data_IF_721043623013
#
_entry.id   IF_721043623013
#
_cell.length_a   1.000
_cell.length_b   1.000
_cell.length_c   1.000
_cell.angle_alpha   90.00
_cell.angle_beta   90.00
_cell.angle_gamma   90.00
#
_symmetry.space_group_name_H-M   'P 1'
#
loop_
_entity.id
_entity.type
_entity.pdbx_description
1 polymer ?
#
# COMPACT_ATOMS: atom_id res chain seq x y z
N UNK A 1 5.87 -12.61 -3.37
CA UNK A 1 4.17 -12.07 -2.66
C UNK A 1 3.04 -13.00 -3.77
N UNK A 2 3.73 -13.62 -4.78
CA UNK A 2 2.97 -13.96 -5.77
C UNK A 2 3.26 -15.34 -5.79
N UNK A 3 3.38 -16.65 -5.47
CA UNK A 3 3.17 -17.84 -5.05
C UNK A 3 2.07 -18.93 -6.05
N UNK A 4 1.98 -18.52 -7.20
CA UNK A 4 1.08 -18.98 -8.42
C UNK A 4 0.94 -18.96 -9.68
N UNK A 5 1.96 -18.01 -9.86
CA UNK A 5 1.95 -17.61 -11.06
C UNK A 5 1.17 -16.13 -11.51
N UNK A 6 1.54 -15.37 -10.49
CA UNK A 6 0.81 -14.17 -10.32
C UNK A 6 2.22 -13.11 -10.95
N UNK A 7 2.09 -12.09 -10.59
CA UNK A 7 2.89 -10.34 -10.65
C UNK A 7 2.73 -9.48 -9.87
N UNK A 8 3.53 -9.36 -9.20
CA UNK A 8 3.69 -7.64 -7.89
C UNK A 8 3.68 -6.44 -9.46
N UNK A 9 2.93 -5.45 -8.39
CA UNK A 9 2.86 -4.31 -9.27
C UNK A 9 2.86 -2.94 -8.13
N UNK A 10 2.92 -1.91 -8.96
CA UNK A 10 3.36 -0.91 -7.80
C UNK A 10 2.17 -0.58 -6.78
N UNK A 11 2.36 0.01 -5.72
CA UNK A 11 1.26 0.28 -4.89
C UNK A 11 0.36 -1.06 -3.89
N UNK A 12 0.87 -1.82 -3.76
CA UNK A 12 0.01 -3.31 -2.95
C UNK A 12 -0.34 -3.52 -4.42
N UNK A 13 -0.65 -3.54 -5.19
CA UNK A 13 -1.44 -3.84 -6.50
C UNK A 13 -0.72 -5.11 -6.69
N UNK A 14 -1.28 -6.38 -7.19
CA UNK A 14 -0.73 -7.41 -8.17
C UNK A 14 -1.87 -8.15 -8.79
N UNK A 15 -1.10 -9.26 -9.64
CA UNK A 15 -2.29 -9.34 -10.97
C UNK A 15 -2.15 -11.40 -10.45
N UNK A 16 -3.51 -11.46 -9.89
CA UNK A 16 -3.25 -13.52 -10.39
C UNK A 16 -3.13 -14.18 -11.08
N UNK A 17 -3.28 -15.68 -11.70
CA UNK A 17 -2.52 -16.12 -12.49
C UNK A 17 -3.93 -16.03 -13.70
N UNK A 18 -4.76 -15.57 -13.22
CA UNK A 18 -5.84 -15.48 -14.39
C UNK A 18 -6.33 -14.25 -14.99
N UNK A 19 -4.98 -13.19 -14.07
CA UNK A 19 -5.23 -11.88 -15.07
C UNK A 19 -5.89 -10.66 -14.39
N UNK A 20 -7.07 -11.00 -13.34
CA UNK A 20 -7.53 -9.90 -12.32
C UNK A 20 -6.54 -9.28 -10.87
N UNK A 21 -7.00 -7.98 -11.12
CA UNK A 21 -6.61 -7.48 -10.50
C UNK A 21 -6.71 -7.19 -9.22
N UNK A 22 -5.79 -7.45 -8.33
CA UNK A 22 -5.98 -7.53 -6.49
C UNK A 22 -4.74 -6.38 -6.05
N UNK A 23 -5.44 -5.48 -5.36
CA UNK A 23 -4.73 -4.53 -4.33
C UNK A 23 -4.51 -5.21 -2.76
N UNK A 24 -3.53 -5.04 -2.40
CA UNK A 24 -3.69 -5.71 -0.68
C UNK A 24 -3.19 -4.17 0.02
N UNK A 25 -4.45 -3.94 0.52
CA UNK A 25 -4.35 -2.67 1.09
C UNK A 25 -4.68 -2.85 2.41
N UNK A 26 -3.52 -2.48 3.69
CA UNK A 26 -3.73 -2.62 4.77
C UNK A 26 -4.95 -1.13 5.69
N UNK A 27 -5.30 -1.97 6.18
CA UNK A 27 -6.37 -1.19 6.79
C UNK A 27 -5.81 0.48 7.42
N UNK A 28 -4.72 0.16 8.09
CA UNK A 28 -3.18 1.46 8.75
C UNK A 28 -3.24 2.20 7.52
N UNK A 29 -2.87 1.80 5.90
CA UNK A 29 -3.12 2.40 5.32
C UNK A 29 -4.24 3.50 4.65
N UNK A 30 -5.73 2.44 4.48
CA UNK A 30 -6.73 3.50 4.53
C UNK A 30 -7.37 4.40 5.66
N UNK A 31 -7.16 4.04 7.05
CA UNK A 31 -7.26 5.07 7.99
C UNK A 31 -6.49 6.42 7.91
N UNK A 32 -5.08 6.21 7.62
CA UNK A 32 -4.12 6.77 6.62
C UNK A 32 -4.65 8.14 5.89
N UNK A 33 -5.21 7.24 4.87
CA UNK A 33 -5.91 8.35 3.59
C UNK A 33 -7.71 9.01 4.66
N UNK A 34 -8.34 8.33 5.01
CA UNK A 34 -9.38 8.80 5.44
C UNK A 34 -8.98 9.44 6.89
N UNK A 35 -8.52 9.69 7.74
CA UNK A 35 -8.01 10.59 8.29
C UNK A 35 -8.18 12.06 8.12
N UNK A 36 -8.04 12.45 9.52
CA UNK A 36 -8.14 14.23 9.66
C UNK A 36 -7.27 14.88 8.88
N UNK A 37 -5.68 14.02 9.73
CA UNK A 37 -4.36 14.82 9.12
C UNK A 37 -3.97 14.22 7.31
N UNK A 38 -4.33 15.78 6.96
CA UNK A 38 -3.92 15.63 5.52
C UNK A 38 -2.22 15.46 5.06
N UNK A 39 -2.02 16.31 6.19
CA UNK A 39 -0.07 15.85 6.06
C UNK A 39 0.47 14.74 6.46
N UNK A 40 -0.26 14.00 7.22
CA UNK A 40 -0.17 12.37 7.19
C UNK A 40 -0.22 11.66 6.14
N UNK A 41 -1.68 11.90 5.64
CA UNK A 41 -2.15 11.21 4.33
C UNK A 41 -1.01 11.76 3.48
N UNK A 42 -0.58 13.01 3.05
CA UNK A 42 0.60 13.23 2.38
C UNK A 42 1.99 12.15 2.35
N UNK A 43 2.24 11.73 3.91
CA UNK A 43 3.29 11.59 4.20
C UNK A 43 3.54 9.99 3.52
N UNK A 44 2.32 9.36 3.79
CA UNK A 44 1.76 7.72 3.93
C UNK A 44 1.73 7.74 2.23
N UNK A 45 1.25 8.91 1.26
CA UNK A 45 0.88 8.46 0.19
C UNK A 45 2.54 8.63 -0.75
N UNK A 46 3.29 9.68 -0.25
CA UNK A 46 5.11 9.55 -1.07
C UNK A 46 5.60 8.33 -0.45
N UNK A 47 5.23 7.78 0.43
CA UNK A 47 5.99 6.55 1.53
C UNK A 47 5.41 5.33 0.38
N UNK A 48 4.41 5.52 0.16
CA UNK A 48 3.32 4.06 -0.77
C UNK A 48 4.21 4.17 -2.22
N UNK A 49 4.03 5.33 -2.71
CA UNK A 49 4.69 5.85 -4.21
C UNK A 49 5.74 4.46 -4.09
N UNK A 50 6.49 4.47 -3.38
CA UNK A 50 8.23 4.28 -3.13
C UNK A 50 8.83 2.62 -2.86
N UNK A 51 6.27 1.59 -2.39
CA UNK A 51 6.55 0.29 -2.46
C UNK A 51 5.43 -0.29 -3.56
N UNK A 52 6.30 -1.30 -3.89
CA UNK A 52 6.10 -2.38 -4.59
C UNK A 52 4.69 -3.55 -3.78
N UNK A 53 5.38 -3.60 -2.39
CA UNK A 53 4.45 -4.90 -1.46
C UNK A 53 4.20 -3.56 -0.77
N UNK A 54 3.09 -3.66 -0.15
CA UNK A 54 2.79 -2.15 1.06
C UNK A 54 3.63 -2.84 2.33
N UNK A 55 4.61 -1.85 2.92
CA UNK A 55 5.05 -2.60 4.43
C UNK A 55 4.25 -1.55 5.39
N UNK A 56 3.44 -1.94 6.32
CA UNK A 56 2.76 -1.42 7.26
C UNK A 56 3.70 -0.52 8.40
N UNK A 57 4.53 -1.22 8.70
CA UNK A 57 5.76 -0.72 9.87
C UNK A 57 5.98 0.73 8.71
N UNK A 58 6.23 0.98 7.77
CA UNK A 58 6.59 1.95 7.23
C UNK A 58 5.37 3.10 6.92
N UNK A 59 4.26 2.47 6.71
CA UNK A 59 3.25 3.17 6.19
C UNK A 59 3.04 3.88 7.78
N UNK A 60 3.21 2.89 9.26
CA UNK A 60 2.73 3.64 10.45
C UNK A 60 3.52 5.02 11.37
N UNK A 61 4.97 4.41 10.65
CA UNK A 61 5.82 5.20 10.98
C UNK A 61 5.74 6.69 10.24
N UNK A 62 5.25 6.81 8.94
CA UNK A 62 5.16 7.59 7.58
C UNK A 62 3.60 8.87 8.48
N UNK A 63 2.93 7.60 8.99
CA UNK A 63 1.50 8.81 9.88
C UNK A 63 2.31 9.05 11.12
N UNK A 64 3.18 8.89 12.01
CA UNK A 64 4.06 9.42 12.89
C UNK A 64 4.82 10.11 12.82
N UNK A 65 5.41 10.65 11.53
CA UNK A 65 6.07 11.70 11.04
C UNK A 65 7.60 11.52 11.27
#
# INVERSE_FOLDING_TARGET
MVGNGGQESQCGWCKDKWGVNWQITPTALSQAFTGPDADAAKRVFDAMMQMTKIDVSKIEAAVRG
#
